data_IF_462806054768
#
_entry.id   IF_462806054768
#
_cell.length_a   1.000
_cell.length_b   1.000
_cell.length_c   1.000
_cell.angle_alpha   90.00
_cell.angle_beta   90.00
_cell.angle_gamma   90.00
#
_symmetry.space_group_name_H-M   'P 1'
#
loop_
_entity.id
_entity.type
_entity.pdbx_description
1 polymer ?
#
# COMPACT_ATOMS: atom_id res chain seq x y z
N UNK A 1 12.58 -0.85 -12.84
CA UNK A 1 11.23 -2.10 -12.64
C UNK A 1 10.53 -1.76 -11.36
N UNK A 2 9.75 -2.59 -10.81
CA UNK A 2 9.25 -2.96 -9.94
C UNK A 2 10.41 -3.79 -9.28
N UNK A 3 9.87 -3.08 -7.44
CA UNK A 3 11.15 -3.44 -6.57
C UNK A 3 10.95 -5.36 -6.42
N UNK A 4 11.70 -5.76 -5.99
CA UNK A 4 11.66 -7.20 -5.88
C UNK A 4 10.86 -7.19 -4.59
N UNK A 5 10.03 -8.75 -4.63
CA UNK A 5 8.96 -9.14 -3.46
C UNK A 5 9.26 -10.83 -3.43
N UNK A 6 9.07 -11.18 -2.09
CA UNK A 6 9.53 -12.72 -1.98
C UNK A 6 8.00 -13.68 -2.47
N UNK A 7 7.87 -13.99 -3.22
CA UNK A 7 6.80 -14.89 -3.31
C UNK A 7 6.41 -16.23 -3.06
N UNK A 8 7.18 -16.38 -1.64
CA UNK A 8 7.21 -17.40 -0.51
C UNK A 8 6.07 -16.41 0.41
N UNK A 9 6.13 -15.32 0.44
CA UNK A 9 4.95 -14.76 1.61
C UNK A 9 4.16 -13.97 0.84
N UNK A 10 4.12 -14.04 -0.67
CA UNK A 10 2.99 -13.38 -1.14
C UNK A 10 2.53 -13.57 -2.32
N UNK A 11 1.42 -13.76 -2.87
CA UNK A 11 0.30 -14.68 -3.88
C UNK A 11 0.18 -13.50 -4.80
N UNK A 12 0.96 -13.60 -5.88
CA UNK A 12 1.10 -12.20 -7.19
C UNK A 12 -0.09 -12.44 -7.87
N UNK A 13 -0.67 -11.55 -8.33
CA UNK A 13 -2.09 -11.09 -8.95
C UNK A 13 -1.55 -10.45 -10.15
N UNK A 14 -0.68 -9.66 -10.70
CA UNK A 14 -0.53 -8.78 -11.39
C UNK A 14 1.12 -8.95 -11.34
N UNK A 15 1.85 -8.71 -12.47
CA UNK A 15 3.18 -8.60 -12.46
C UNK A 15 3.38 -7.27 -12.61
N UNK A 16 2.78 -6.20 -13.46
CA UNK A 16 2.98 -5.24 -14.01
C UNK A 16 1.23 -4.22 -14.04
N UNK A 17 0.87 -3.05 -13.73
CA UNK A 17 1.88 -3.11 -12.19
C UNK A 17 1.96 -4.25 -11.09
N UNK A 18 2.98 -3.82 -10.35
CA UNK A 18 2.76 -5.58 -9.16
C UNK A 18 2.19 -5.48 -8.47
N UNK A 19 0.96 -6.20 -8.28
CA UNK A 19 -0.06 -6.24 -7.34
C UNK A 19 -0.06 -8.12 -6.48
N UNK A 20 -0.48 -7.76 -5.08
CA UNK A 20 -0.12 -9.23 -4.56
C UNK A 20 -0.75 -8.71 -3.07
N UNK A 21 -1.15 -10.20 -2.75
CA UNK A 21 -1.71 -10.25 -1.71
C UNK A 21 -0.44 -10.96 -0.54
N UNK A 22 -1.14 -10.82 0.87
CA UNK A 22 -0.14 -11.67 1.76
C UNK A 22 -0.36 -13.33 1.47
N UNK A 23 -0.02 -14.15 2.18
CA UNK A 23 0.11 -15.60 2.07
C UNK A 23 -0.68 -14.82 3.80
N UNK A 24 -1.35 -16.38 3.81
CA UNK A 24 -2.26 -16.24 5.14
C UNK A 24 -1.18 -16.52 6.30
N UNK A 25 -0.73 -17.84 6.66
CA UNK A 25 0.39 -18.16 7.57
C UNK A 25 1.20 -17.47 7.95
N UNK A 26 1.75 -16.11 7.15
CA UNK A 26 2.73 -15.04 7.19
C UNK A 26 2.47 -14.10 7.90
N UNK A 27 0.68 -13.65 6.74
CA UNK A 27 -0.45 -12.67 7.50
C UNK A 27 -0.32 -12.50 9.33
N UNK A 28 -0.27 -13.69 9.24
CA UNK A 28 -1.47 -14.04 10.82
C UNK A 28 -0.16 -14.24 12.23
N UNK A 29 1.11 -14.28 11.61
CA UNK A 29 2.36 -14.44 12.33
C UNK A 29 2.47 -13.45 13.62
N UNK A 30 1.96 -12.23 13.56
CA UNK A 30 2.74 -11.05 14.41
C UNK A 30 1.42 -9.94 14.10
N UNK A 31 1.24 -9.12 15.18
CA UNK A 31 0.10 -8.55 15.36
C UNK A 31 0.26 -7.27 14.63
N UNK A 32 1.90 -6.63 14.15
CA UNK A 32 2.40 -6.22 13.35
C UNK A 32 2.63 -6.64 12.30
N UNK A 33 2.07 -5.91 10.92
CA UNK A 33 2.37 -7.10 9.69
C UNK A 33 3.56 -6.01 9.44
N UNK A 34 4.91 -7.59 9.08
CA UNK A 34 6.09 -6.97 8.37
C UNK A 34 6.19 -6.52 7.34
N UNK A 35 6.96 -5.02 6.95
CA UNK A 35 7.20 -4.40 6.03
C UNK A 35 7.44 -5.24 4.41
N UNK A 36 7.62 -6.56 4.65
CA UNK A 36 8.36 -7.60 3.63
C UNK A 36 6.86 -8.36 3.68
N UNK A 37 6.06 -8.72 3.88
CA UNK A 37 4.90 -9.12 3.83
C UNK A 37 3.72 -8.59 3.76
N UNK A 38 3.28 -6.98 4.21
CA UNK A 38 2.07 -6.11 3.68
C UNK A 38 2.10 -6.55 1.96
N UNK A 39 0.94 -6.57 1.99
CA UNK A 39 0.43 -6.27 0.33
C UNK A 39 0.46 -5.43 -0.46
N UNK A 40 0.58 -5.87 -1.25
CA UNK A 40 1.07 -4.91 -2.77
C UNK A 40 -0.20 -4.20 -3.01
N UNK A 41 -0.72 -2.86 -3.35
CA UNK A 41 -1.68 -3.03 -4.54
C UNK A 41 -0.94 -1.49 -5.19
N UNK A 42 -0.69 -2.26 -6.28
CA UNK A 42 -0.11 -0.51 -7.54
C UNK A 42 -0.95 -0.61 -8.80
N UNK A 43 -1.49 0.74 -8.81
CA UNK A 43 -1.69 1.25 -10.26
C UNK A 43 -1.25 1.30 -11.42
N UNK A 44 -0.18 1.81 -10.96
CA UNK A 44 1.35 1.95 -12.10
C UNK A 44 2.55 1.89 -11.52
N UNK A 45 3.46 1.54 -12.35
CA UNK A 45 4.68 0.98 -11.87
C UNK A 45 5.51 1.95 -10.92
N UNK A 46 5.87 1.31 -9.89
CA UNK A 46 6.81 2.11 -8.65
C UNK A 46 8.14 3.09 -9.70
N UNK A 47 7.16 4.22 -8.99
CA UNK A 47 8.34 5.73 -9.27
C UNK A 47 10.21 5.20 -8.84
N UNK A 48 11.03 5.86 -9.56
CA UNK A 48 12.28 5.49 -8.98
C UNK A 48 13.05 7.03 -8.59
N UNK A 49 13.34 7.09 -7.42
CA UNK A 49 13.35 8.39 -7.17
C UNK A 49 15.08 8.26 -6.87
N UNK A 50 15.73 9.43 -7.62
CA UNK A 50 17.19 9.25 -8.25
C UNK A 50 18.02 9.88 -6.97
N UNK A 51 17.39 11.22 -6.46
CA UNK A 51 17.47 11.88 -5.17
C UNK A 51 16.54 11.83 -3.73
N UNK A 52 17.15 11.44 -3.27
CA UNK A 52 15.98 11.32 -1.88
C UNK A 52 16.05 12.13 -1.01
N UNK A 53 16.95 12.85 -1.02
CA UNK A 53 17.20 14.37 0.19
C UNK A 53 16.65 15.31 -0.52
N UNK A 54 16.54 15.60 -2.06
CA UNK A 54 16.11 16.81 -2.77
C UNK A 54 15.22 16.63 -3.03
N UNK A 55 13.72 15.62 -2.59
CA UNK A 55 12.57 15.26 -3.11
C UNK A 55 11.71 15.47 -1.89
N UNK A 56 10.65 16.75 -2.89
CA UNK A 56 9.90 17.81 -2.21
C UNK A 56 8.75 17.23 -2.15
N UNK A 57 7.37 17.97 -1.57
CA UNK A 57 6.10 17.49 -1.10
C UNK A 57 6.10 18.78 -1.45
N UNK A 58 5.16 19.25 -2.61
CA UNK A 58 4.15 20.50 -2.22
C UNK A 58 2.71 20.18 -2.13
N UNK A 59 2.54 21.66 -1.55
CA UNK A 59 0.93 21.25 -1.00
C UNK A 59 0.07 22.58 -2.17
N UNK A 60 -0.72 22.20 -2.57
CA UNK A 60 -1.07 23.44 -3.48
C UNK A 60 -2.82 23.77 -3.21
N UNK A 61 -3.59 24.84 -3.13
CA UNK A 61 -4.53 25.36 -3.14
C UNK A 61 -5.30 25.42 -3.95
N UNK A 62 -6.33 24.49 -5.08
CA UNK A 62 -6.34 24.62 -6.24
C UNK A 62 -5.26 24.27 -7.30
N UNK A 63 -5.11 25.48 -8.10
CA UNK A 63 -3.77 25.36 -8.65
C UNK A 63 -2.35 26.02 -8.51
N UNK A 64 -2.57 26.58 -7.21
CA UNK A 64 -1.32 27.68 -6.92
C UNK A 64 -0.60 26.58 -5.85
N UNK A 65 0.49 26.59 -5.91
CA UNK A 65 1.92 26.12 -4.69
C UNK A 65 1.97 26.95 -3.74
N UNK A 66 1.05 26.76 -2.36
CA UNK A 66 1.66 27.46 -1.13
C UNK A 66 2.83 27.06 -0.12
N UNK A 67 2.89 25.78 -0.50
CA UNK A 67 4.45 25.56 0.12
C UNK A 67 5.13 24.44 -0.71
N UNK A 68 6.17 24.46 -0.61
CA UNK A 68 6.52 23.34 -1.12
C UNK A 68 7.96 22.91 -0.39
N UNK A 69 8.30 21.33 0.38
CA UNK A 69 9.16 21.29 1.36
C UNK A 69 9.96 20.21 1.31
N UNK A 70 11.23 19.97 1.21
CA UNK A 70 11.64 18.74 1.71
C UNK A 70 11.41 17.92 2.74
N UNK A 71 11.52 16.25 2.49
CA UNK A 71 11.06 15.42 3.76
C UNK A 71 11.76 15.78 4.78
N UNK A 72 13.51 16.50 5.21
CA UNK A 72 13.81 17.09 6.05
C UNK A 72 13.52 18.09 7.05
N UNK A 73 12.78 19.27 6.47
CA UNK A 73 12.32 20.31 6.34
C UNK A 73 10.92 19.67 6.94
N UNK A 74 10.20 18.97 6.44
CA UNK A 74 9.11 17.90 6.70
C UNK A 74 8.73 17.74 8.59
N UNK A 75 10.06 17.01 8.36
CA UNK A 75 10.56 16.07 9.76
C UNK A 75 11.24 17.33 10.79
N UNK A 76 11.32 18.47 10.58
CA UNK A 76 12.12 19.50 11.56
C UNK A 76 11.03 20.09 11.96
N UNK A 77 10.37 20.84 11.06
CA UNK A 77 9.78 21.68 11.34
C UNK A 77 7.92 21.03 11.89
N UNK A 78 7.62 20.03 11.76
CA UNK A 78 6.56 19.12 12.76
C UNK A 78 6.92 18.08 13.91
N UNK A 79 6.01 18.22 14.58
CA UNK A 79 6.49 16.84 15.79
C UNK A 79 5.98 15.62 14.76
N UNK A 80 6.91 14.42 14.87
CA UNK A 80 6.57 13.13 14.61
C UNK A 80 5.78 12.53 15.27
N UNK A 81 5.02 11.69 14.75
CA UNK A 81 3.63 10.93 15.42
C UNK A 81 3.81 9.85 15.20
N UNK A 82 2.98 8.80 15.86
CA UNK A 82 3.07 7.23 15.48
C UNK A 82 1.86 6.92 15.78
N UNK A 83 1.51 6.28 14.89
CA UNK A 83 -0.28 5.66 14.69
C UNK A 83 -0.10 4.26 14.19
N UNK A 84 -0.68 3.24 15.21
CA UNK A 84 -0.82 1.95 14.47
C UNK A 84 -2.24 1.86 13.90
N UNK A 85 -2.69 1.41 12.72
CA UNK A 85 -3.53 1.14 11.62
C UNK A 85 -3.62 0.38 11.14
N UNK A 86 -5.29 -0.26 10.59
CA UNK A 86 -4.94 -1.32 9.79
C UNK A 86 -5.46 -0.73 8.19
N UNK A 87 -4.42 -1.01 7.26
CA UNK A 87 -4.77 -1.02 5.69
C UNK A 87 -5.68 -1.68 5.38
N UNK A 88 -6.52 -1.80 4.61
CA UNK A 88 -7.40 -2.94 4.27
C UNK A 88 -7.30 -2.28 2.42
N UNK A 89 -7.47 -3.10 1.70
CA UNK A 89 -8.09 -2.92 0.06
C UNK A 89 -9.04 -3.16 0.44
N UNK A 90 -10.48 -2.34 -0.55
CA UNK A 90 -11.60 -2.92 -0.67
C UNK A 90 -11.98 -3.43 -1.55
N UNK A 91 -10.60 -4.20 -2.15
CA UNK A 91 -11.41 -5.68 -2.78
C UNK A 91 -10.85 -7.03 -1.99
N UNK A 92 -10.39 -7.06 -0.60
CA UNK A 92 -10.06 -7.75 0.42
C UNK A 92 -11.30 -8.89 0.65
N UNK A 93 -11.38 -9.82 0.11
CA UNK A 93 -12.34 -11.01 0.03
C UNK A 93 -13.08 -11.29 -1.35
N UNK A 94 -12.69 -10.54 -1.99
CA UNK A 94 -13.66 -10.09 -3.56
C UNK A 94 -14.20 -11.38 -3.88
N UNK A 95 -13.42 -12.37 -4.12
CA UNK A 95 -13.86 -14.03 -4.15
C UNK A 95 -15.26 -14.17 -3.47
N UNK A 96 -15.13 -14.11 -2.32
CA UNK A 96 -16.31 -14.33 -1.11
C UNK A 96 -17.13 -13.81 -1.26
N UNK A 97 -17.50 -12.20 -1.40
CA UNK A 97 -18.17 -11.32 -2.11
C UNK A 97 -19.23 -11.95 -3.12
N UNK A 98 -18.05 -12.38 -4.06
CA UNK A 98 -18.95 -12.99 -5.50
C UNK A 98 -19.45 -14.28 -5.39
N UNK A 99 -18.97 -14.91 -4.43
CA UNK A 99 -19.50 -16.26 -4.25
C UNK A 99 -20.78 -16.05 -3.37
N UNK A 100 -20.83 -15.29 -2.49
CA UNK A 100 -22.01 -14.75 -1.73
C UNK A 100 -23.25 -14.03 -2.40
N UNK A 101 -22.81 -12.97 -3.12
CA UNK A 101 -23.53 -12.04 -3.88
C UNK A 101 -23.72 -12.06 -5.61
N UNK A 102 -22.71 -12.93 -5.74
CA UNK A 102 -23.03 -12.57 -7.26
C UNK A 102 -22.01 -11.97 -7.82
N UNK A 103 -22.18 -11.60 -9.03
CA UNK A 103 -20.91 -10.79 -9.93
C UNK A 103 -21.02 -9.27 -9.02
N UNK A 104 -19.48 -9.17 -8.30
CA UNK A 104 -19.07 -8.10 -8.11
C UNK A 104 -18.14 -6.90 -8.82
N UNK A 105 -18.05 -6.14 -8.55
CA UNK A 105 -16.75 -4.79 -9.14
C UNK A 105 -15.35 -5.25 -9.74
N UNK A 106 -14.95 -6.41 -9.50
CA UNK A 106 -14.02 -7.26 -10.02
C UNK A 106 -14.03 -8.41 -11.02
N UNK A 107 -15.41 -8.31 -11.02
CA UNK A 107 -15.26 -9.64 -11.70
C UNK A 107 -15.02 -9.51 -13.19
N UNK A 108 -14.62 -10.74 -13.94
CA UNK A 108 -13.79 -10.44 -14.73
C UNK A 108 -12.36 -9.35 -15.19
N UNK A 109 -12.09 -9.20 -13.87
CA UNK A 109 -10.85 -8.95 -13.79
C UNK A 109 -9.63 -9.51 -13.34
N UNK A 110 -8.36 -9.10 -13.10
CA UNK A 110 -6.93 -10.10 -12.56
C UNK A 110 -7.40 -10.22 -11.07
N UNK A 111 -8.46 -9.68 -10.45
CA UNK A 111 -8.60 -9.72 -8.97
C UNK A 111 -9.70 -10.34 -8.57
N UNK A 112 -10.50 -10.77 -9.47
CA UNK A 112 -11.99 -11.39 -9.40
C UNK A 112 -11.65 -13.02 -8.13
N UNK A 113 -10.59 -13.20 -7.82
CA UNK A 113 -10.09 -14.42 -7.17
C UNK A 113 -9.39 -13.86 -6.22
N UNK A 114 -9.59 -12.18 -5.68
CA UNK A 114 -8.80 -11.93 -4.49
C UNK A 114 -9.46 -12.50 -3.24
N UNK A 115 -8.44 -13.20 -2.35
CA UNK A 115 -8.51 -14.05 -1.11
C UNK A 115 -8.39 -13.01 -0.03
N UNK A 116 -8.01 -13.40 1.51
CA UNK A 116 -8.11 -12.18 2.57
C UNK A 116 -7.17 -11.78 2.87
N UNK A 117 -5.92 -11.80 2.11
CA UNK A 117 -4.48 -11.17 2.39
C UNK A 117 -4.40 -10.07 1.94
N UNK A 118 -5.01 -9.19 1.64
CA UNK A 118 -4.96 -7.50 1.32
C UNK A 118 -5.45 -6.97 2.39
N UNK A 119 -4.91 -7.43 3.13
CA UNK A 119 -5.21 -6.15 4.56
C UNK A 119 -3.73 -6.02 5.48
N UNK A 120 -3.54 -5.35 6.51
CA UNK A 120 -2.24 -5.90 7.24
C UNK A 120 -2.54 -4.58 8.70
N UNK A 121 -1.71 -4.72 9.51
CA UNK A 121 -1.57 -3.98 10.60
C UNK A 121 -0.80 -3.48 10.72
N UNK A 122 -0.04 -2.10 10.36
CA UNK A 122 0.98 -1.13 10.43
C UNK A 122 1.01 -0.23 10.97
N UNK A 123 2.64 -0.25 12.49
CA UNK A 123 3.19 0.72 13.10
C UNK A 123 3.45 2.13 12.05
N UNK A 124 2.87 3.08 11.49
CA UNK A 124 3.21 3.87 10.58
C UNK A 124 3.30 5.25 11.62
N UNK A 125 4.80 6.03 10.99
CA UNK A 125 5.47 7.32 11.73
C UNK A 125 5.80 8.16 10.88
N UNK A 126 5.03 9.43 10.82
CA UNK A 126 5.32 10.95 10.39
C UNK A 126 4.94 12.10 10.77
N UNK A 127 4.41 12.84 10.11
CA UNK A 127 4.28 14.53 10.48
C UNK A 127 2.38 14.01 10.03
N UNK A 128 1.73 14.76 10.83
CA UNK A 128 0.33 14.90 10.97
C UNK A 128 -0.22 15.71 9.51
N UNK A 129 -0.85 15.64 8.66
CA UNK A 129 -1.23 16.21 7.72
C UNK A 129 -2.11 17.70 8.26
#
# INVERSE_FOLDING_TARGET
>A
TDPFRDLSKHVRWLSRPFNSESRLNVLSASYLTPSDVLYVRNHAPVPSIADGEGHRVAFVDGEEEVASMTLSELAARFPRVTVTSILQCAGNRAADDAQSTGPNGFHNTPFEKLGCGMVGNVCWSGVRL
#
